data_IF_880373934368
#
_entry.id   IF_880373934368
#
_cell.length_a   1.000
_cell.length_b   1.000
_cell.length_c   1.000
_cell.angle_alpha   90.00
_cell.angle_beta   90.00
_cell.angle_gamma   90.00
#
_symmetry.space_group_name_H-M   'P 1'
#
loop_
_entity.id
_entity.type
_entity.pdbx_description
1 polymer ?
#
# COMPACT_ATOMS: atom_id res chain seq x y z
N UNK A 1 -58.22 4.70 15.59
CA UNK A 1 -57.77 5.98 14.97
C UNK A 1 -56.31 6.54 16.36
N UNK A 2 -55.21 5.49 16.05
CA UNK A 2 -54.06 5.87 15.88
C UNK A 2 -53.08 6.47 16.97
N UNK A 3 -51.60 6.00 17.05
CA UNK A 3 -51.24 5.15 16.51
C UNK A 3 -49.65 5.58 17.93
N UNK A 4 -49.37 4.38 18.15
CA UNK A 4 -47.95 4.22 18.95
C UNK A 4 -46.73 4.13 17.60
N UNK A 5 -46.13 5.11 17.98
CA UNK A 5 -44.97 5.57 17.70
C UNK A 5 -43.55 4.55 18.41
N UNK A 6 -43.56 3.63 17.28
CA UNK A 6 -42.61 1.96 17.45
C UNK A 6 -41.26 2.58 16.99
N UNK A 7 -40.30 2.39 18.30
CA UNK A 7 -38.85 3.19 18.21
C UNK A 7 -38.11 2.41 17.12
N UNK A 8 -37.20 3.01 16.48
CA UNK A 8 -36.54 2.21 15.54
C UNK A 8 -34.82 2.93 15.84
N UNK A 9 -34.31 2.88 16.77
CA UNK A 9 -33.13 3.39 16.29
C UNK A 9 -32.29 1.66 16.19
N UNK A 10 -31.67 2.29 14.87
CA UNK A 10 -30.79 1.51 14.50
C UNK A 10 -29.35 0.96 14.56
N UNK A 11 -30.17 0.22 15.93
CA UNK A 11 -28.60 -0.40 16.83
C UNK A 11 -28.05 -1.66 15.79
N UNK A 12 -27.01 -0.95 14.88
CA UNK A 12 -26.04 -2.17 14.36
C UNK A 12 -25.06 -2.83 15.63
N UNK A 13 -25.67 -4.31 15.17
CA UNK A 13 -25.00 -4.92 16.56
C UNK A 13 -23.22 -4.55 16.21
N UNK A 14 -22.28 -4.74 17.52
CA UNK A 14 -21.10 -4.73 17.69
C UNK A 14 -20.22 -5.27 16.79
N UNK A 15 -19.39 -4.67 16.35
CA UNK A 15 -17.54 -5.20 16.43
C UNK A 15 -17.27 -3.70 16.72
N UNK A 16 -17.72 -3.90 18.59
CA UNK A 16 -16.52 -3.47 19.51
C UNK A 16 -15.60 -4.72 19.78
N UNK A 17 -14.17 -4.92 18.94
CA UNK A 17 -13.06 -5.21 18.77
C UNK A 17 -12.56 -4.28 19.55
N UNK A 18 -12.70 -4.47 20.99
CA UNK A 18 -11.91 -3.99 22.44
C UNK A 18 -10.59 -4.50 21.96
N UNK A 19 -9.91 -3.94 21.24
CA UNK A 19 -8.28 -4.18 20.42
C UNK A 19 -7.64 -4.07 21.38
N UNK A 20 -6.98 -4.98 22.73
CA UNK A 20 -6.27 -4.89 23.54
C UNK A 20 -5.13 -4.21 23.36
N UNK A 21 -4.42 -3.16 24.27
CA UNK A 21 -3.95 -1.71 24.04
C UNK A 21 -3.29 -1.63 23.12
N UNK A 22 -2.33 -2.45 23.13
CA UNK A 22 -1.22 -3.02 22.09
C UNK A 22 -1.28 -2.43 20.38
N UNK A 23 -2.74 -3.50 20.12
CA UNK A 23 -3.40 -3.28 18.75
C UNK A 23 -3.62 -1.58 18.30
N UNK A 24 -4.76 -0.64 19.25
CA UNK A 24 -5.04 0.37 19.19
C UNK A 24 -3.44 1.23 19.12
N UNK A 25 -2.62 1.38 20.11
CA UNK A 25 -1.43 2.35 19.97
C UNK A 25 -0.97 1.78 18.64
N UNK A 26 -0.52 0.63 17.87
CA UNK A 26 -0.03 0.51 16.57
C UNK A 26 -0.94 0.61 15.49
N UNK A 27 -2.06 1.03 15.56
CA UNK A 27 -3.37 1.47 14.76
C UNK A 27 -2.71 3.25 14.33
N UNK A 28 -3.24 3.76 15.85
CA UNK A 28 -2.52 5.22 16.00
C UNK A 28 -1.26 5.84 15.33
N UNK A 29 -0.37 4.91 15.90
CA UNK A 29 0.96 4.97 15.24
C UNK A 29 1.16 5.32 13.32
N UNK A 30 0.32 4.51 12.75
CA UNK A 30 0.17 4.10 11.60
C UNK A 30 -0.52 5.68 10.99
N UNK A 31 -1.80 5.89 11.61
CA UNK A 31 -2.83 7.20 11.26
C UNK A 31 -1.60 8.46 11.40
N UNK A 32 -0.73 8.71 12.59
CA UNK A 32 -0.02 9.49 12.59
C UNK A 32 1.32 9.59 11.59
N UNK A 33 2.07 8.66 10.96
CA UNK A 33 2.58 8.65 9.84
C UNK A 33 2.08 8.95 8.75
N UNK A 34 0.96 8.54 8.84
CA UNK A 34 0.17 8.80 7.11
C UNK A 34 -0.31 10.34 7.26
N UNK A 35 -0.96 10.91 8.15
CA UNK A 35 -1.15 12.22 8.86
C UNK A 35 0.31 13.11 8.19
N UNK A 36 1.12 12.80 8.57
CA UNK A 36 2.38 13.57 8.99
C UNK A 36 3.31 13.88 7.45
N UNK A 37 2.82 12.32 6.33
CA UNK A 37 3.49 12.26 5.31
C UNK A 37 2.97 13.34 4.63
N UNK A 38 0.84 12.90 4.52
CA UNK A 38 0.08 13.62 3.82
C UNK A 38 0.58 15.47 3.86
N UNK A 39 1.12 15.77 4.98
CA UNK A 39 1.75 17.59 5.53
C UNK A 39 2.83 17.52 5.13
N UNK A 40 3.61 16.54 4.46
CA UNK A 40 4.79 16.89 3.75
C UNK A 40 4.89 17.35 2.53
N UNK A 41 6.16 18.75 2.41
CA UNK A 41 6.11 19.79 1.02
C UNK A 41 6.57 19.07 0.04
N UNK A 42 6.99 17.54 0.28
CA UNK A 42 7.67 16.58 -0.81
C UNK A 42 6.46 15.57 -1.52
N UNK A 43 6.54 15.58 -2.71
CA UNK A 43 4.98 15.29 -3.77
C UNK A 43 5.39 13.26 -3.74
N UNK A 44 6.67 12.91 -3.68
CA UNK A 44 6.68 11.50 -3.03
C UNK A 44 6.55 10.95 -2.07
N UNK A 45 6.29 11.58 -0.98
CA UNK A 45 6.05 11.38 0.46
C UNK A 45 4.14 11.56 0.74
N UNK A 46 3.87 12.45 0.08
CA UNK A 46 2.66 13.01 -0.25
C UNK A 46 1.84 11.81 -1.02
N UNK A 47 2.20 10.93 -2.18
CA UNK A 47 1.75 10.21 -2.89
C UNK A 47 1.96 8.60 -2.30
N UNK A 48 2.93 8.29 -1.26
CA UNK A 48 2.91 7.34 -0.18
C UNK A 48 1.33 7.08 0.47
N UNK A 49 1.79 8.27 1.33
CA UNK A 49 0.52 8.67 1.91
C UNK A 49 -0.65 8.45 1.57
N UNK A 50 -0.97 9.18 0.48
CA UNK A 50 -2.63 9.16 -0.25
C UNK A 50 -2.88 7.46 -0.45
N UNK A 51 -1.71 6.64 -0.94
CA UNK A 51 -2.32 5.89 -1.13
C UNK A 51 -2.40 4.76 -0.54
N UNK A 52 -1.61 5.18 0.56
CA UNK A 52 -1.82 4.53 2.20
C UNK A 52 -3.28 4.86 2.73
N UNK A 53 -4.05 5.93 3.09
CA UNK A 53 -5.14 6.38 3.12
C UNK A 53 -6.02 5.96 2.04
N UNK A 54 -6.25 5.89 0.93
CA UNK A 54 -7.20 5.37 -0.14
C UNK A 54 -7.26 4.03 0.09
N UNK A 55 -6.20 2.92 0.76
CA UNK A 55 -6.40 1.33 1.47
C UNK A 55 -6.34 1.33 2.87
N UNK A 56 -6.34 2.22 3.64
CA UNK A 56 -5.97 2.25 4.91
C UNK A 56 -6.61 1.31 5.97
N UNK A 57 -8.04 0.54 5.59
CA UNK A 57 -8.93 -1.40 6.12
C UNK A 57 -7.50 -2.16 5.68
N UNK A 58 -6.64 -2.04 4.88
CA UNK A 58 -5.95 -3.42 4.36
C UNK A 58 -4.29 -2.79 4.73
N UNK A 59 -4.26 -1.79 5.66
CA UNK A 59 -3.08 -1.31 6.02
C UNK A 59 -1.95 -1.94 7.76
N UNK A 60 -1.42 -2.48 6.97
CA UNK A 60 -1.03 -3.15 8.64
C UNK A 60 0.63 -2.58 8.91
N UNK A 61 1.12 -2.10 8.29
CA UNK A 61 2.34 -1.19 8.48
C UNK A 61 2.42 0.15 7.36
N UNK A 62 3.34 0.94 7.56
CA UNK A 62 3.23 2.16 6.91
C UNK A 62 4.83 2.95 7.24
N UNK A 63 5.55 3.00 5.97
CA UNK A 63 7.21 3.55 6.26
C UNK A 63 7.67 2.42 7.00
N UNK A 64 7.65 1.62 6.85
CA UNK A 64 8.82 0.54 7.42
C UNK A 64 10.64 0.34 7.29
N UNK A 65 11.10 0.88 8.12
CA UNK A 65 12.69 1.51 7.72
C UNK A 65 13.58 -0.04 8.41
N UNK A 66 14.26 -0.91 7.68
CA UNK A 66 14.92 -2.03 7.94
C UNK A 66 16.32 -1.79 8.14
N UNK A 67 16.97 -1.90 9.09
CA UNK A 67 18.80 -1.78 9.18
C UNK A 67 18.37 -0.10 10.07
N UNK A 68 19.61 0.36 10.44
CA UNK A 68 19.68 1.88 11.25
C UNK A 68 19.39 2.99 9.81
N UNK A 69 18.28 3.69 9.75
CA UNK A 69 17.63 4.75 9.47
C UNK A 69 17.27 3.93 8.05
N UNK A 70 16.91 2.58 7.88
CA UNK A 70 16.76 2.41 6.72
C UNK A 70 17.55 1.97 5.85
N UNK A 71 18.68 1.43 6.31
CA UNK A 71 20.28 1.55 5.41
C UNK A 71 19.96 -0.07 4.91
N UNK A 72 19.77 -1.03 5.18
CA UNK A 72 19.04 -2.07 4.87
C UNK A 72 17.88 -2.09 3.51
N UNK A 73 16.69 -1.63 4.33
CA UNK A 73 15.91 -0.91 2.68
C UNK A 73 14.26 -0.42 3.86
N UNK A 74 13.33 -0.18 2.57
CA UNK A 74 11.87 0.53 3.50
C UNK A 74 10.97 -0.36 2.58
N UNK A 75 9.72 -0.46 3.08
CA UNK A 75 8.86 -0.85 3.06
C UNK A 75 7.85 0.15 3.14
N UNK A 76 7.10 0.95 2.39
CA UNK A 76 6.09 1.92 1.71
C UNK A 76 4.76 1.66 2.43
N UNK A 77 4.00 0.55 2.16
CA UNK A 77 3.27 -0.13 2.24
C UNK A 77 3.03 -1.58 3.15
N UNK A 78 2.82 -2.32 4.01
CA UNK A 78 2.36 -3.18 4.00
C UNK A 78 1.21 -3.18 4.63
N UNK A 79 0.77 -4.65 3.84
CA UNK A 79 -0.96 -5.38 4.03
C UNK A 79 -0.72 -6.56 4.80
N UNK A 80 -1.64 -7.54 5.19
CA UNK A 80 -1.57 -9.10 5.11
C UNK A 80 -1.26 -9.62 3.90
N UNK A 81 -1.31 -9.22 2.88
CA UNK A 81 -1.52 -10.28 2.01
C UNK A 81 -0.13 -9.91 0.73
N UNK A 82 0.25 -8.55 0.57
CA UNK A 82 1.06 -8.08 -0.14
C UNK A 82 1.94 -6.28 0.65
N UNK A 83 3.08 -6.45 0.26
CA UNK A 83 3.90 -5.06 0.25
C UNK A 83 3.81 -3.98 -1.16
N UNK A 84 3.47 -2.86 -0.76
CA UNK A 84 3.35 -1.89 -2.27
C UNK A 84 4.70 -1.03 -2.29
N UNK A 85 5.13 -1.01 -3.15
CA UNK A 85 6.00 0.05 -3.25
C UNK A 85 5.77 1.35 -3.77
N UNK A 86 5.80 2.40 -3.60
CA UNK A 86 5.08 3.85 -3.67
C UNK A 86 6.26 4.54 -5.00
N UNK A 87 6.09 5.10 -5.90
CA UNK A 87 6.69 5.34 -6.99
C UNK A 87 6.80 6.53 -7.87
N UNK A 88 6.64 7.60 -7.77
CA UNK A 88 6.85 8.55 -8.80
C UNK A 88 8.03 8.93 -9.20
N UNK A 89 8.67 8.35 -9.21
CA UNK A 89 10.27 8.35 -9.85
C UNK A 89 10.45 7.32 -11.46
N UNK A 90 11.84 7.23 -11.53
CA UNK A 90 12.14 6.70 -13.19
C UNK A 90 12.59 5.64 -12.34
N UNK A 91 12.35 4.36 -13.92
CA UNK A 91 12.47 2.91 -13.73
C UNK A 91 13.92 2.47 -13.09
N UNK A 92 15.25 2.96 -13.78
CA UNK A 92 16.18 2.31 -12.98
C UNK A 92 16.61 2.03 -11.65
N UNK A 93 16.32 3.21 -10.64
CA UNK A 93 16.60 3.20 -9.56
C UNK A 93 15.89 2.14 -8.37
N UNK A 94 14.73 1.44 -9.28
CA UNK A 94 13.39 0.85 -8.66
C UNK A 94 13.68 -0.56 -9.06
N UNK A 95 14.09 -0.77 -9.75
CA UNK A 95 14.40 -2.48 -9.66
C UNK A 95 15.52 -2.65 -8.97
N UNK A 96 16.80 -2.69 -8.42
CA UNK A 96 17.35 -2.84 -7.03
C UNK A 96 16.46 -2.97 -6.01
N UNK A 97 15.32 -1.93 -5.65
CA UNK A 97 14.83 -1.71 -5.28
C UNK A 97 13.66 -2.57 -4.44
N UNK A 98 13.05 -3.30 -5.38
CA UNK A 98 11.96 -4.46 -5.79
C UNK A 98 12.47 -5.43 -5.51
N UNK A 99 14.07 -5.91 -5.66
CA UNK A 99 14.62 -7.19 -5.81
C UNK A 99 15.24 -7.35 -4.46
N UNK A 100 15.22 -6.03 -3.43
CA UNK A 100 15.50 -5.79 -2.17
C UNK A 100 14.43 -6.44 -1.44
N UNK A 101 13.46 -5.63 -1.63
CA UNK A 101 12.06 -6.10 -0.81
C UNK A 101 11.26 -7.32 -1.01
N UNK A 102 12.07 -8.08 -2.23
CA UNK A 102 11.80 -9.53 -2.05
C UNK A 102 13.24 -10.51 -1.19
N UNK A 103 13.72 -9.72 -0.11
CA UNK A 103 14.63 -10.68 0.14
C UNK A 103 14.21 -11.12 1.58
N UNK A 104 14.68 -12.38 2.32
CA UNK A 104 13.98 -12.80 3.63
C UNK A 104 13.89 -11.50 4.56
N UNK A 105 14.94 -10.75 4.74
CA UNK A 105 15.15 -10.26 6.05
C UNK A 105 14.62 -8.79 5.81
N UNK A 106 14.23 -8.30 4.97
CA UNK A 106 12.73 -7.53 4.79
C UNK A 106 11.66 -7.79 4.50
N UNK A 107 11.16 -8.95 3.99
CA UNK A 107 9.61 -9.38 3.75
C UNK A 107 10.05 -11.03 4.09
N UNK A 108 10.22 -11.28 5.24
CA UNK A 108 10.28 -12.56 6.37
C UNK A 108 8.86 -13.49 5.44
N UNK A 109 7.48 -12.87 5.15
CA UNK A 109 6.61 -14.28 4.76
C UNK A 109 6.65 -13.85 3.20
N UNK A 110 7.75 -13.38 1.90
CA UNK A 110 7.89 -13.81 0.97
C UNK A 110 6.33 -13.20 0.46
N UNK A 111 5.98 -12.36 0.57
CA UNK A 111 4.76 -11.49 0.10
C UNK A 111 4.76 -10.87 -1.18
N UNK A 112 4.11 -11.00 -2.26
CA UNK A 112 4.13 -10.11 -3.54
C UNK A 112 4.47 -8.96 -3.67
N UNK A 113 5.12 -8.59 -4.05
CA UNK A 113 5.22 -7.22 -4.05
C UNK A 113 4.60 -6.59 -5.30
N UNK A 114 3.82 -5.18 -4.66
CA UNK A 114 2.82 -4.58 -5.75
C UNK A 114 3.94 -3.17 -6.23
N UNK A 115 4.06 -2.82 -7.34
CA UNK A 115 4.32 -1.68 -7.68
C UNK A 115 3.39 -0.18 -8.18
N UNK A 116 3.19 0.56 -7.20
CA UNK A 116 2.42 1.44 -7.68
C UNK A 116 3.00 2.60 -8.54
N UNK A 117 2.80 3.09 -9.62
CA UNK A 117 3.61 4.01 -10.10
C UNK A 117 2.65 4.46 -11.22
N UNK A 118 1.94 5.59 -10.88
CA UNK A 118 0.63 5.94 -11.80
C UNK A 118 1.51 7.15 -13.12
N UNK A 119 2.96 7.37 -12.82
CA UNK A 119 3.80 8.26 -13.77
C UNK A 119 4.06 6.93 -15.11
N UNK A 120 4.09 5.85 -14.40
CA UNK A 120 4.91 4.92 -15.55
C UNK A 120 3.79 4.39 -16.93
N UNK A 121 5.30 4.26 -17.94
CA UNK A 121 4.54 3.96 -19.35
C UNK A 121 4.61 2.30 -19.34
N UNK A 122 3.35 1.66 -20.51
CA UNK A 122 3.57 -0.04 -20.61
C UNK A 122 4.66 -0.70 -20.53
N UNK A 123 5.89 -0.15 -21.23
CA UNK A 123 7.31 -0.69 -20.92
C UNK A 123 8.15 -0.81 -19.97
N UNK A 124 7.31 0.35 -18.81
CA UNK A 124 8.20 0.78 -17.27
C UNK A 124 7.48 -0.33 -16.82
N UNK A 125 6.54 -0.61 -16.66
CA UNK A 125 4.92 -1.67 -15.88
C UNK A 125 5.43 -3.09 -16.33
N UNK A 126 6.06 -3.12 -17.82
CA UNK A 126 6.32 -4.78 -18.45
C UNK A 126 7.67 -5.09 -17.47
N UNK A 127 8.89 -4.16 -17.32
CA UNK A 127 9.98 -4.57 -16.68
C UNK A 127 9.65 -4.96 -15.30
N UNK A 128 8.70 -4.33 -14.57
CA UNK A 128 8.51 -4.88 -13.04
C UNK A 128 7.94 -6.02 -12.74
N UNK A 129 7.09 -6.21 -14.41
CA UNK A 129 5.84 -7.93 -13.99
C UNK A 129 7.83 -9.01 -14.40
N UNK A 130 8.69 -8.78 -15.29
CA UNK A 130 9.47 -9.63 -15.56
C UNK A 130 10.58 -9.59 -14.66
N UNK A 131 10.65 -8.37 -13.56
CA UNK A 131 11.76 -8.95 -12.12
C UNK A 131 10.09 -9.27 -10.91
N UNK A 132 9.15 -9.96 -11.42
CA UNK A 132 8.22 -10.98 -10.50
C UNK A 132 7.83 -9.97 -9.36
N UNK A 133 7.68 -8.14 -9.70
CA UNK A 133 6.51 -7.82 -9.48
C UNK A 133 5.16 -7.30 -10.12
N UNK A 134 4.27 -6.98 -9.30
CA UNK A 134 3.15 -6.95 -10.16
C UNK A 134 2.74 -4.93 -10.72
N UNK A 135 2.87 -4.98 -11.48
CA UNK A 135 2.94 -3.24 -11.89
C UNK A 135 1.37 -2.81 -12.56
N UNK A 136 0.93 -1.84 -12.13
CA UNK A 136 -0.50 -1.15 -12.89
C UNK A 136 -0.38 -0.05 -13.46
N UNK A 137 -0.44 -0.21 -14.95
CA UNK A 137 -0.12 1.33 -15.52
C UNK A 137 -1.71 2.39 -15.63
N UNK A 138 -1.38 3.24 -16.20
CA UNK A 138 -2.32 4.10 -15.71
C UNK A 138 -3.75 3.92 -16.16
N UNK A 139 -4.42 4.61 -15.57
CA UNK A 139 -5.82 4.23 -16.03
C UNK A 139 -6.60 4.43 -17.20
N UNK A 140 -6.95 4.07 -18.41
CA UNK A 140 -6.81 4.30 -19.33
C UNK A 140 -5.98 4.21 -20.41
N UNK A 141 -4.92 3.59 -20.50
CA UNK A 141 -4.21 2.81 -21.42
C UNK A 141 -4.55 1.37 -21.43
N UNK A 142 -5.35 1.09 -21.94
CA UNK A 142 -5.41 -0.44 -22.08
C UNK A 142 -4.07 -1.06 -23.82
N UNK A 143 -2.93 -1.45 -23.22
CA UNK A 143 -2.18 -1.58 -24.07
C UNK A 143 -2.88 -3.27 -24.60
N UNK A 144 -3.02 -3.49 -25.49
CA UNK A 144 -3.87 -4.74 -25.92
C UNK A 144 -2.75 -5.86 -25.53
N UNK A 145 -2.59 -6.75 -25.00
CA UNK A 145 -1.68 -8.18 -24.88
C UNK A 145 -2.40 -8.44 -25.78
N UNK A 146 -0.58 -8.80 -27.05
CA UNK A 146 -0.90 -9.68 -28.50
C UNK A 146 -0.79 -11.32 -27.80
N UNK A 147 -2.01 -11.66 -28.24
CA UNK A 147 -2.20 -13.01 -28.26
C UNK A 147 -0.90 -13.80 -29.08
N UNK A 148 0.25 -14.47 -28.33
CA UNK A 148 1.06 -15.29 -28.98
C UNK A 148 -0.04 -16.68 -29.68
N UNK A 149 0.09 -16.23 -31.16
CA UNK A 149 0.25 -17.77 -32.31
C UNK A 149 0.51 -18.16 -32.24
N UNK A 150 0.83 -20.01 -31.69
CA UNK A 150 1.27 -20.97 -31.31
C UNK A 150 1.84 -21.24 -33.16
#
# INVERSE_FOLDING_TARGET
MESAATRHRSRWPGIQRAGTGVGGHHQRAIDLKIKNKLDSPDKGLRLEASTAQAIRPLVRDFDRKYGRKGTIGQVDIETNKFVIEVTGGTWADKMEQIERLKQPNINKSGKPVIVFAPGWNGKQVRGVREAGGSGFPRPGRVEEVPTRTR
#
